data_IF_246260095994
#
_entry.id   IF_246260095994
#
_cell.length_a   1.000
_cell.length_b   1.000
_cell.length_c   1.000
_cell.angle_alpha   90.00
_cell.angle_beta   90.00
_cell.angle_gamma   90.00
#
_symmetry.space_group_name_H-M   'P 1'
#
loop_
_entity.id
_entity.type
_entity.pdbx_description
1 polymer ?
#
# COMPACT_ATOMS: atom_id res chain seq x y z
N UNK A 1 -8.58 8.09 14.77
CA UNK A 1 -10.14 7.43 15.18
C UNK A 1 -11.16 8.71 15.04
N UNK A 2 -11.09 9.39 16.19
CA UNK A 2 -12.19 10.43 16.25
C UNK A 2 -12.23 11.47 15.00
N UNK A 3 -11.28 11.87 14.66
CA UNK A 3 -11.11 12.63 13.54
C UNK A 3 -10.81 11.84 12.12
N UNK A 4 -10.41 11.09 12.04
CA UNK A 4 -11.28 10.22 10.52
C UNK A 4 -12.65 9.78 10.54
N UNK A 5 -13.47 9.27 11.54
CA UNK A 5 -15.03 9.34 11.55
C UNK A 5 -15.08 10.80 11.00
N UNK A 6 -14.96 11.72 11.74
CA UNK A 6 -15.41 13.07 11.28
C UNK A 6 -14.86 13.48 9.85
N UNK A 7 -13.54 13.42 9.22
CA UNK A 7 -13.56 13.72 7.97
C UNK A 7 -14.39 12.76 6.90
N UNK A 8 -14.65 11.31 7.40
CA UNK A 8 -15.55 10.13 6.44
C UNK A 8 -16.96 11.06 6.41
N UNK A 9 -17.13 11.96 7.75
CA UNK A 9 -18.44 12.48 7.68
C UNK A 9 -18.93 13.25 6.36
N UNK A 10 -17.85 14.16 6.83
CA UNK A 10 -17.56 15.08 5.56
C UNK A 10 -17.75 14.72 5.12
N UNK A 11 -16.73 13.83 3.98
CA UNK A 11 -16.92 13.27 2.54
C UNK A 11 -18.36 12.47 2.39
N UNK A 12 -19.01 12.15 2.71
CA UNK A 12 -19.90 11.01 2.90
C UNK A 12 -21.32 12.37 2.99
N UNK A 13 -21.00 13.26 3.55
CA UNK A 13 -23.24 14.25 4.04
C UNK A 13 -22.46 15.34 3.02
N UNK A 14 -21.23 15.63 3.25
CA UNK A 14 -20.90 17.30 2.80
C UNK A 14 -20.78 17.33 1.39
N UNK A 15 -20.24 16.05 0.43
CA UNK A 15 -19.24 15.40 -0.30
C UNK A 15 -18.10 16.35 -0.72
N UNK A 16 -17.36 16.21 0.98
CA UNK A 16 -16.54 17.21 0.37
C UNK A 16 -14.74 16.21 0.29
N UNK A 17 -14.43 16.65 -0.98
CA UNK A 17 -13.42 16.17 -1.69
C UNK A 17 -12.06 17.18 -1.55
N UNK A 18 -11.00 16.58 -1.45
CA UNK A 18 -9.53 17.77 -1.38
C UNK A 18 -8.48 16.98 -1.74
N UNK A 19 -7.71 17.97 -2.32
CA UNK A 19 -6.17 17.24 -2.52
C UNK A 19 -5.61 18.46 -2.05
N UNK A 20 -4.72 18.17 -0.37
CA UNK A 20 -4.01 19.47 0.41
C UNK A 20 -2.40 18.67 -0.14
N UNK A 21 -2.25 19.94 -0.73
CA UNK A 21 -0.69 19.82 -1.13
C UNK A 21 0.11 20.13 0.16
N UNK A 22 0.81 19.44 1.07
CA UNK A 22 1.94 19.70 2.12
C UNK A 22 2.99 20.60 1.79
N UNK A 23 4.01 19.79 0.75
CA UNK A 23 5.35 20.13 0.10
C UNK A 23 5.22 19.81 -1.29
N UNK A 24 6.64 20.55 -1.58
CA UNK A 24 7.17 19.62 -2.74
C UNK A 24 8.55 18.43 -2.20
N UNK A 25 8.66 17.49 -2.68
CA UNK A 25 9.42 16.47 -1.95
C UNK A 25 10.56 15.97 -3.16
N UNK A 26 9.66 16.26 -4.48
CA UNK A 26 10.91 15.46 -5.56
C UNK A 26 10.86 16.74 -6.45
N UNK A 27 11.86 17.25 -7.11
CA UNK A 27 11.79 18.24 -8.45
C UNK A 27 12.87 17.84 -9.18
N UNK A 28 12.89 17.04 -10.35
CA UNK A 28 13.83 16.93 -11.23
C UNK A 28 13.96 17.00 -12.29
N UNK A 29 13.89 17.84 -13.18
CA UNK A 29 13.30 17.79 -14.79
C UNK A 29 12.06 17.81 -14.89
N UNK A 30 11.45 17.03 -15.19
CA UNK A 30 10.05 16.36 -15.61
C UNK A 30 9.37 15.91 -14.58
N UNK A 31 10.20 15.49 -13.42
CA UNK A 31 9.39 14.59 -12.52
C UNK A 31 9.40 15.88 -11.21
N UNK A 32 7.87 15.61 -11.18
CA UNK A 32 7.67 16.93 -10.29
C UNK A 32 6.59 15.78 -9.11
N UNK A 33 6.85 15.89 -7.95
CA UNK A 33 6.29 14.84 -6.98
C UNK A 33 6.33 15.75 -5.63
N UNK A 34 4.75 15.84 -5.12
CA UNK A 34 4.66 16.62 -3.87
C UNK A 34 4.25 15.49 -2.67
N UNK A 35 4.29 16.14 -1.69
CA UNK A 35 3.84 15.63 -0.83
C UNK A 35 2.34 16.08 -0.10
N UNK A 36 1.46 15.21 -0.89
CA UNK A 36 0.05 15.84 -0.23
C UNK A 36 -1.11 14.75 0.34
N UNK A 37 -1.89 15.20 0.46
CA UNK A 37 -3.27 14.13 1.47
C UNK A 37 -3.95 14.39 0.46
N UNK A 38 -4.25 13.27 -0.12
CA UNK A 38 -5.44 13.55 -0.79
C UNK A 38 -7.19 12.52 -0.11
N UNK A 39 -7.92 13.39 0.10
CA UNK A 39 -9.40 13.14 0.88
C UNK A 39 -10.25 13.01 0.03
N UNK A 40 -10.46 12.14 -0.24
CA UNK A 40 -11.55 10.89 -1.40
C UNK A 40 -12.80 10.33 -0.61
N UNK A 41 -13.48 9.67 -1.15
CA UNK A 41 -14.61 8.32 -0.63
C UNK A 41 -13.74 7.33 -0.05
N UNK A 42 -12.59 6.50 -0.73
CA UNK A 42 -12.10 5.64 -0.51
C UNK A 42 -11.22 5.89 0.74
N UNK A 43 -10.52 6.81 0.43
CA UNK A 43 -9.10 7.29 1.22
C UNK A 43 -9.90 7.46 2.58
N UNK A 44 -11.24 8.26 3.02
CA UNK A 44 -11.70 8.48 4.25
C UNK A 44 -12.15 7.36 4.73
N UNK A 45 -13.04 6.19 4.22
CA UNK A 45 -13.38 4.83 4.70
C UNK A 45 -11.79 4.50 4.93
N UNK A 46 -10.94 4.25 4.62
CA UNK A 46 -9.76 3.85 4.55
C UNK A 46 -8.95 3.82 6.05
N UNK A 47 -9.03 5.70 6.24
CA UNK A 47 -8.53 6.47 6.94
C UNK A 47 -9.37 5.82 8.77
N UNK A 48 -10.69 5.31 8.34
CA UNK A 48 -11.51 5.31 10.02
C UNK A 48 -10.73 3.85 9.79
N UNK A 49 -11.05 2.88 9.16
CA UNK A 49 -10.73 1.76 9.59
C UNK A 49 -9.14 1.17 9.65
N UNK A 50 -8.12 2.06 9.19
CA UNK A 50 -6.98 1.96 9.93
C UNK A 50 -6.75 2.36 11.47
N UNK A 51 -7.27 3.46 11.39
CA UNK A 51 -6.68 4.39 12.97
C UNK A 51 -7.46 3.76 14.19
N UNK A 52 -9.00 3.55 13.50
CA UNK A 52 -9.94 2.40 14.88
C UNK A 52 -9.25 1.37 15.14
N UNK A 53 -9.35 0.41 14.20
CA UNK A 53 -8.00 -1.02 14.44
C UNK A 53 -6.69 -0.84 15.22
N UNK A 54 -6.32 0.28 14.94
CA UNK A 54 -4.61 0.64 15.15
C UNK A 54 -4.95 1.45 16.48
N UNK A 55 -5.78 1.84 16.81
CA UNK A 55 -6.25 2.73 18.04
C UNK A 55 -6.64 1.21 19.56
N UNK A 56 -7.39 0.41 19.03
CA UNK A 56 -8.01 -0.97 19.55
C UNK A 56 -6.63 -1.93 19.79
N UNK A 57 -5.83 -1.52 18.85
CA UNK A 57 -4.28 -3.24 18.80
C UNK A 57 -3.47 -1.79 19.98
N UNK A 58 -3.47 -0.80 19.89
CA UNK A 58 -2.41 0.12 20.77
C UNK A 58 -3.03 -0.20 22.36
N UNK A 59 -4.08 0.12 22.89
CA UNK A 59 -5.22 -0.24 23.96
C UNK A 59 -4.74 -1.66 24.39
N UNK A 60 -4.90 -2.48 23.50
CA UNK A 60 -4.89 -4.03 23.74
C UNK A 60 -3.32 -4.45 24.20
N UNK A 61 -2.60 -3.66 23.60
CA UNK A 61 -0.67 -3.76 23.46
C UNK A 61 -0.50 -3.77 24.87
N UNK A 62 -1.23 -2.44 25.20
CA UNK A 62 -1.03 -2.18 26.97
C UNK A 62 -0.98 -3.37 28.15
N UNK A 63 -1.97 -3.73 27.82
CA UNK A 63 -1.89 -5.37 28.72
C UNK A 63 -0.96 -6.10 28.41
N UNK A 64 -1.46 -6.85 26.75
CA UNK A 64 -0.34 -7.91 26.25
C UNK A 64 0.89 -7.75 26.30
N UNK A 65 1.29 -6.72 26.68
CA UNK A 65 2.96 -6.43 26.39
C UNK A 65 3.68 -5.72 28.08
N UNK A 66 2.61 -5.90 29.11
CA UNK A 66 3.29 -5.57 30.48
C UNK A 66 3.84 -6.27 30.98
N UNK A 67 4.27 -7.34 30.88
CA UNK A 67 5.48 -8.22 31.22
C UNK A 67 6.32 -8.62 30.39
N UNK A 68 6.99 -7.49 28.95
CA UNK A 68 8.28 -7.38 28.13
C UNK A 68 8.45 -5.77 28.52
N UNK A 69 9.73 -6.69 28.74
CA UNK A 69 10.68 -5.36 29.17
C UNK A 69 10.85 -4.31 27.50
N UNK A 70 10.91 -5.13 26.23
CA UNK A 70 10.71 -3.88 25.47
C UNK A 70 9.45 -3.18 24.89
N UNK A 71 8.54 -3.45 25.77
CA UNK A 71 7.28 -2.81 25.55
C UNK A 71 7.26 -1.91 25.05
N UNK A 72 8.10 -0.27 25.43
CA UNK A 72 8.64 1.30 24.58
C UNK A 72 8.77 0.66 23.40
N UNK A 73 9.52 -0.08 22.44
CA UNK A 73 9.94 -0.60 21.19
C UNK A 73 8.94 -1.04 20.73
N UNK A 74 7.97 -2.01 21.37
CA UNK A 74 6.96 -2.45 20.82
C UNK A 74 5.91 -1.44 20.30
N UNK A 75 5.57 -0.72 20.97
CA UNK A 75 4.65 0.37 20.53
C UNK A 75 4.88 1.43 19.37
N UNK A 76 6.30 2.19 19.50
CA UNK A 76 6.89 2.59 18.60
C UNK A 76 6.97 1.96 17.29
N UNK A 77 7.01 0.59 17.24
CA UNK A 77 7.11 -0.10 16.13
C UNK A 77 5.41 -0.15 15.43
N UNK A 78 4.22 -0.07 16.09
CA UNK A 78 3.14 0.00 15.91
C UNK A 78 2.38 1.28 15.32
N UNK A 79 3.09 2.41 16.30
CA UNK A 79 2.91 3.75 15.90
C UNK A 79 3.79 4.42 14.16
N UNK A 80 4.51 3.54 14.10
CA UNK A 80 5.40 3.49 12.86
C UNK A 80 4.44 3.10 11.83
N UNK A 81 4.29 2.14 12.08
CA UNK A 81 3.40 0.99 11.29
C UNK A 81 2.51 1.85 10.47
N UNK A 82 1.23 2.34 11.72
CA UNK A 82 0.09 2.99 11.14
C UNK A 82 0.59 4.37 10.81
N UNK A 83 1.49 5.33 10.97
CA UNK A 83 1.65 6.24 9.83
C UNK A 83 1.99 6.02 8.70
N UNK A 84 2.86 4.86 8.24
CA UNK A 84 3.46 4.19 7.25
C UNK A 84 1.60 3.91 6.06
N UNK A 85 1.20 3.57 7.05
CA UNK A 85 -0.37 3.23 6.24
C UNK A 85 -0.89 4.52 6.00
N UNK A 86 -1.24 5.06 6.86
CA UNK A 86 -1.85 6.50 6.94
C UNK A 86 -1.20 7.30 5.49
N UNK A 87 0.20 7.60 5.20
CA UNK A 87 0.67 7.82 4.55
C UNK A 87 0.36 7.15 2.95
N UNK A 88 0.25 5.81 3.36
CA UNK A 88 -0.08 5.25 1.64
C UNK A 88 -1.54 5.81 1.42
N UNK A 89 -2.27 5.50 2.02
CA UNK A 89 -4.03 5.66 2.25
C UNK A 89 -4.24 6.96 1.39
N UNK A 90 -3.74 8.02 2.13
CA UNK A 90 -3.52 9.50 1.93
C UNK A 90 -2.86 9.74 0.66
N UNK A 91 -1.64 9.15 0.24
CA UNK A 91 -1.33 9.21 -1.03
C UNK A 91 -1.95 9.89 -2.20
N UNK A 92 -1.61 11.07 -3.16
CA UNK A 92 -2.28 11.67 -4.16
C UNK A 92 -1.20 10.87 -5.79
N UNK A 93 -0.19 10.81 -5.80
CA UNK A 93 0.93 10.38 -6.20
C UNK A 93 1.11 8.77 -6.07
N UNK A 94 1.55 8.01 -6.88
CA UNK A 94 2.08 6.60 -7.49
C UNK A 94 3.27 6.89 -6.05
N UNK A 95 4.49 7.97 -6.10
CA UNK A 95 5.41 8.16 -5.44
C UNK A 95 5.29 7.82 -3.87
N UNK A 96 4.57 8.58 -3.43
CA UNK A 96 4.04 8.85 -1.94
C UNK A 96 3.03 7.63 -1.64
N UNK A 97 2.70 7.43 -2.54
CA UNK A 97 1.49 5.59 -2.08
C UNK A 97 3.25 4.63 -1.75
N UNK A 98 3.91 4.47 -2.87
CA UNK A 98 5.40 3.25 -2.92
C UNK A 98 6.18 3.68 -1.83
N UNK A 99 6.46 4.79 -1.38
CA UNK A 99 7.09 5.80 0.40
C UNK A 99 6.40 4.98 1.61
N UNK A 100 4.71 5.09 1.21
CA UNK A 100 4.10 4.49 2.41
C UNK A 100 3.85 3.03 2.79
N UNK A 101 3.88 2.25 0.73
CA UNK A 101 4.12 0.87 0.86
C UNK A 101 5.20 0.39 0.97
N UNK A 102 6.44 0.12 1.01
CA UNK A 102 7.80 0.43 1.72
C UNK A 102 7.65 0.52 2.91
N UNK A 103 7.21 1.61 3.37
CA UNK A 103 6.85 2.51 5.29
C UNK A 103 6.68 0.90 5.78
N UNK A 104 5.58 0.16 5.61
CA UNK A 104 4.37 -1.33 5.81
C UNK A 104 5.11 -2.30 5.80
N UNK A 105 5.93 -2.57 4.58
CA UNK A 105 6.78 -3.37 4.60
C UNK A 105 8.05 -3.28 5.69
N UNK A 106 8.72 -2.66 5.76
CA UNK A 106 10.07 -2.47 6.99
C UNK A 106 9.46 -2.67 8.27
N UNK A 107 7.98 -1.62 8.39
CA UNK A 107 7.50 -1.93 10.03
C UNK A 107 7.01 -3.51 9.85
N UNK A 108 6.65 -4.12 9.37
CA UNK A 108 6.19 -5.24 9.41
C UNK A 108 7.39 -5.87 9.55
N UNK A 109 8.58 -5.83 8.66
CA UNK A 109 9.82 -7.00 9.15
C UNK A 109 10.38 -6.56 10.40
N UNK A 110 10.50 -5.12 11.32
CA UNK A 110 10.21 -5.02 12.88
C UNK A 110 9.19 -5.77 13.42
N UNK A 111 8.44 -5.75 13.40
CA UNK A 111 7.10 -6.09 14.24
C UNK A 111 6.84 -7.77 14.13
N UNK A 112 7.43 -8.16 12.90
CA UNK A 112 7.26 -9.84 13.04
C UNK A 112 8.56 -10.48 13.67
N UNK A 113 10.05 -9.81 13.64
CA UNK A 113 10.76 -9.94 13.79
C UNK A 113 10.85 -9.33 15.23
N UNK A 114 10.13 -8.96 15.95
CA UNK A 114 10.11 -8.32 17.52
C UNK A 114 11.08 -9.21 18.47
N UNK A 115 11.07 -10.65 18.57
CA UNK A 115 11.55 -11.32 19.12
C UNK A 115 12.92 -11.86 18.60
N UNK A 116 13.84 -11.04 18.21
CA UNK A 116 14.44 -11.03 16.98
C UNK A 116 15.97 -12.32 18.18
N UNK A 117 15.94 -12.70 19.40
CA UNK A 117 16.39 -13.81 19.51
C UNK A 117 16.08 -15.22 19.34
N UNK A 118 14.58 -14.42 18.96
CA UNK A 118 13.78 -16.91 18.61
C UNK A 118 14.35 -16.68 16.70
N UNK A 119 15.28 -17.38 16.42
CA UNK A 119 15.65 -17.53 15.32
C UNK A 119 14.30 -18.15 14.06
N UNK A 120 13.11 -18.94 14.62
CA UNK A 120 11.85 -18.67 13.95
C UNK A 120 11.35 -17.47 13.44
N UNK A 121 11.32 -16.52 14.70
CA UNK A 121 10.66 -15.11 14.04
C UNK A 121 11.75 -14.25 13.05
N UNK A 122 12.72 -14.76 13.41
CA UNK A 122 14.41 -13.82 12.27
C UNK A 122 13.71 -14.10 11.08
N UNK A 123 13.91 -15.58 10.85
CA UNK A 123 13.79 -16.06 9.26
C UNK A 123 12.25 -15.75 8.57
N UNK A 124 11.16 -16.08 9.89
CA UNK A 124 9.47 -15.34 9.38
C UNK A 124 10.18 -14.39 8.66
N UNK A 125 10.55 -13.13 9.43
CA UNK A 125 10.77 -11.75 8.95
C UNK A 125 11.22 -11.49 7.85
N UNK A 126 12.67 -12.12 7.21
CA UNK A 126 13.27 -12.27 6.54
C UNK A 126 12.85 -12.87 5.44
N UNK A 127 11.77 -14.08 5.85
CA UNK A 127 11.00 -14.40 4.48
C UNK A 127 9.93 -13.50 4.19
N UNK A 128 9.63 -12.73 4.94
CA UNK A 128 8.44 -11.72 4.69
C UNK A 128 8.69 -10.56 3.94
N UNK A 129 9.76 -10.00 4.43
CA UNK A 129 10.41 -8.68 3.63
C UNK A 129 10.73 -9.20 2.25
N UNK A 130 11.62 -10.36 2.31
CA UNK A 130 11.85 -11.21 0.65
C UNK A 130 10.84 -11.52 -0.12
N UNK A 131 9.94 -11.83 -0.45
CA UNK A 131 8.97 -12.12 -0.80
C UNK A 131 7.55 -11.06 -0.77
N UNK A 132 7.75 -9.93 -0.45
CA UNK A 132 7.19 -8.45 -0.43
C UNK A 132 7.85 -7.99 -1.19
N UNK A 133 9.58 -8.03 -1.20
CA UNK A 133 10.34 -7.35 -2.57
C UNK A 133 10.23 -7.75 -3.50
N UNK A 134 9.93 -9.15 -4.16
CA UNK A 134 9.83 -9.51 -5.48
C UNK A 134 8.08 -8.56 -5.88
N UNK A 135 7.28 -8.54 -5.13
CA UNK A 135 5.83 -7.71 -5.31
C UNK A 135 6.17 -6.27 -5.38
N UNK A 136 6.92 -5.95 -4.67
CA UNK A 136 7.10 -4.34 -4.48
C UNK A 136 8.07 -3.66 -6.05
N UNK A 137 8.85 -4.91 -6.18
CA UNK A 137 10.14 -4.43 -7.64
C UNK A 137 8.71 -4.44 -8.99
N UNK A 138 7.76 -5.35 -8.52
CA UNK A 138 6.46 -5.46 -9.92
C UNK A 138 6.06 -3.91 -9.75
N UNK A 139 5.66 -3.75 -8.83
CA UNK A 139 5.05 -2.14 -8.70
C UNK A 139 5.98 -1.18 -9.24
N UNK A 140 7.26 -0.94 -8.95
CA UNK A 140 8.22 0.29 -8.96
C UNK A 140 8.28 -0.27 -10.55
N UNK A 141 8.17 -0.84 -11.25
CA UNK A 141 8.04 -1.21 -12.64
C UNK A 141 7.16 -0.43 -13.56
N UNK A 142 5.70 -0.87 -12.81
CA UNK A 142 4.44 -0.28 -13.20
C UNK A 142 4.53 1.56 -12.80
N UNK A 143 5.07 1.61 -11.91
CA UNK A 143 5.62 3.34 -11.40
C UNK A 143 6.24 4.14 -12.93
N UNK A 144 6.99 3.14 -12.74
CA UNK A 144 8.32 3.85 -14.03
C UNK A 144 7.45 3.59 -15.54
N UNK A 145 6.63 2.99 -15.79
CA UNK A 145 6.44 2.56 -16.95
C UNK A 145 4.79 3.59 -16.70
N UNK A 146 4.41 3.89 -15.96
CA UNK A 146 3.24 5.18 -15.61
C UNK A 146 4.17 6.24 -16.00
N UNK A 147 4.94 6.81 -15.51
CA UNK A 147 6.11 7.76 -15.71
C UNK A 147 6.32 7.85 -17.50
N UNK A 148 6.68 6.88 -17.61
CA UNK A 148 7.51 7.28 -19.00
C UNK A 148 6.19 7.10 -20.22
N UNK A 149 5.15 6.76 -19.86
CA UNK A 149 3.64 7.00 -20.85
C UNK A 149 3.22 8.35 -20.96
N UNK A 150 3.17 8.44 -19.59
CA UNK A 150 2.23 9.87 -19.18
C UNK A 150 2.66 11.30 -18.52
N UNK A 151 4.51 11.34 -18.48
CA UNK A 151 5.09 12.29 -17.94
C UNK A 151 4.72 12.37 -16.91
N UNK A 152 3.67 12.05 -15.98
CA UNK A 152 3.81 12.42 -14.75
C UNK A 152 3.23 11.11 -13.75
N UNK A 153 3.49 11.53 -12.49
CA UNK A 153 3.07 10.13 -11.72
C UNK A 153 1.61 10.58 -10.67
N UNK A 154 1.14 11.86 -10.80
CA UNK A 154 -0.01 12.19 -10.25
C UNK A 154 -1.18 11.63 -10.48
N UNK A 155 -2.42 10.99 -9.33
CA UNK A 155 -3.25 9.93 -9.98
C UNK A 155 -4.27 10.84 -11.28
N UNK A 156 -4.63 12.24 -10.86
CA UNK A 156 -5.54 13.08 -11.67
C UNK A 156 -4.98 12.56 -13.18
N UNK A 157 -3.99 13.58 -12.98
CA UNK A 157 -3.42 13.92 -14.27
C UNK A 157 -3.14 12.30 -15.03
N UNK A 158 -2.51 11.15 -14.31
CA UNK A 158 -2.57 9.88 -15.21
C UNK A 158 -3.96 9.47 -15.57
N UNK A 159 -5.42 9.69 -14.45
CA UNK A 159 -6.26 8.70 -15.15
C UNK A 159 -6.90 9.43 -16.06
N UNK A 160 -6.83 10.97 -16.20
CA UNK A 160 -7.39 11.76 -17.30
C UNK A 160 -6.30 11.54 -18.69
N UNK A 161 -5.93 11.04 -18.85
CA UNK A 161 -4.99 10.82 -19.97
C UNK A 161 -4.37 9.16 -20.55
N UNK A 162 -5.27 8.27 -19.86
CA UNK A 162 -5.85 6.81 -20.40
C UNK A 162 -6.31 6.61 -21.30
N UNK A 163 -7.26 7.96 -22.41
CA UNK A 163 -8.11 7.50 -23.06
C UNK A 163 -6.76 7.41 -24.34
N UNK A 164 -5.61 8.33 -24.19
CA UNK A 164 -5.27 8.65 -25.29
C UNK A 164 -3.84 7.44 -25.16
N UNK A 165 -3.73 6.23 -24.56
CA UNK A 165 -2.61 5.61 -24.15
C UNK A 165 -3.41 4.18 -24.60
N UNK A 166 -4.87 4.06 -24.42
CA UNK A 166 -5.53 2.86 -24.40
C UNK A 166 -4.94 2.28 -26.02
N UNK A 167 -4.61 2.27 -26.66
CA UNK A 167 -4.21 1.58 -28.11
C UNK A 167 -2.86 1.31 -28.41
N UNK A 168 -1.93 2.04 -27.40
CA UNK A 168 -0.63 2.08 -27.39
C UNK A 168 0.37 0.71 -27.37
N UNK A 169 0.97 -0.06 -28.19
CA UNK A 169 1.85 -0.82 -27.78
C UNK A 169 3.08 -0.90 -27.40
N UNK A 170 3.44 -1.87 -26.48
CA UNK A 170 5.27 -1.77 -26.26
C UNK A 170 5.67 -2.93 -26.62
N UNK A 171 6.62 -3.20 -26.79
CA UNK A 171 8.18 -4.77 -26.93
C UNK A 171 8.52 -4.35 -25.90
N UNK A 172 8.05 -5.28 -24.94
CA UNK A 172 7.95 -5.99 -23.46
C UNK A 172 8.86 -7.44 -24.14
N UNK A 173 10.07 -7.43 -23.95
CA UNK A 173 10.79 -8.84 -23.63
C UNK A 173 10.74 -9.42 -25.18
N UNK A 174 10.44 -8.65 -25.90
CA UNK A 174 10.09 -9.36 -27.77
C UNK A 174 8.98 -9.70 -27.76
N UNK A 175 7.74 -9.47 -26.88
CA UNK A 175 6.55 -9.36 -27.11
C UNK A 175 5.85 -8.13 -26.98
N UNK A 176 4.84 -7.87 -28.13
CA UNK A 176 3.74 -6.94 -28.03
C UNK A 176 2.76 -6.48 -27.53
N UNK A 177 2.60 -5.82 -26.26
CA UNK A 177 2.13 -5.97 -25.48
C UNK A 177 1.41 -4.71 -25.38
N UNK A 178 -0.29 -4.49 -25.17
CA UNK A 178 -1.32 -2.93 -24.91
C UNK A 178 -0.27 -2.49 -23.03
N UNK A 179 -0.03 -1.40 -23.98
CA UNK A 179 0.92 -0.17 -22.61
C UNK A 179 -0.30 -0.19 -21.42
N UNK A 180 -1.46 -0.10 -21.22
CA UNK A 180 -2.25 -0.04 -20.38
C UNK A 180 -2.65 -1.74 -19.46
N UNK A 181 -2.21 -2.91 -20.25
CA UNK A 181 -2.45 -4.13 -19.58
C UNK A 181 -1.02 -4.42 -18.85
N UNK A 182 0.19 -4.25 -19.42
CA UNK A 182 1.16 -3.60 -18.86
C UNK A 182 1.60 -3.36 -17.64
N UNK A 183 1.11 -1.94 -17.80
CA UNK A 183 0.87 -1.32 -16.50
C UNK A 183 0.21 -2.18 -15.00
N UNK A 184 -1.50 -2.25 -15.45
CA UNK A 184 -2.46 -3.07 -14.45
C UNK A 184 -1.27 -4.23 -14.01
N UNK A 185 -0.87 -5.31 -15.05
CA UNK A 185 -0.48 -6.54 -14.69
C UNK A 185 1.13 -6.20 -13.57
N UNK A 186 2.02 -5.11 -14.09
CA UNK A 186 2.94 -4.51 -13.16
C UNK A 186 2.31 -4.46 -11.49
N UNK A 187 1.28 -3.57 -11.98
CA UNK A 187 0.74 -3.09 -10.23
C UNK A 187 0.05 -4.17 -9.63
N UNK A 188 -0.56 -5.10 -10.45
CA UNK A 188 -1.59 -6.07 -9.45
C UNK A 188 -0.57 -7.03 -9.00
N UNK A 189 1.38 -7.56 -9.29
CA UNK A 189 2.26 -7.96 -8.96
C UNK A 189 2.57 -7.22 -7.43
N UNK A 190 2.09 -6.30 -7.12
CA UNK A 190 2.91 -5.07 -5.94
C UNK A 190 1.60 -5.95 -5.39
N UNK A 191 0.48 -5.91 -5.67
CA UNK A 191 -1.08 -6.33 -5.07
C UNK A 191 -0.65 -7.05 -4.36
N UNK A 192 -0.25 -8.05 -5.59
CA UNK A 192 -0.29 -9.83 -4.82
C UNK A 192 0.78 -9.92 -3.81
N UNK A 193 1.97 -9.60 -3.53
CA UNK A 193 2.68 -9.22 -2.74
C UNK A 193 2.33 -9.23 -1.34
N UNK A 194 1.88 -8.27 -1.18
CA UNK A 194 1.44 -7.49 -0.18
C UNK A 194 -0.06 -8.03 0.64
N UNK A 195 -1.34 -8.45 -0.38
CA UNK A 195 -2.33 -9.07 -0.41
C UNK A 195 -1.96 -10.59 -0.18
N UNK A 196 -1.01 -10.99 -0.19
CA UNK A 196 -0.35 -12.42 -0.27
C UNK A 196 -1.66 -13.34 -1.41
N UNK A 197 -1.30 -13.08 -2.17
CA UNK A 197 -2.46 -13.73 -3.34
C UNK A 197 -1.31 -15.01 -3.81
N UNK A 198 -1.80 -15.89 -4.54
CA UNK A 198 -1.18 -17.33 -5.70
C UNK A 198 0.39 -16.37 -5.69
N UNK A 199 1.26 -17.35 -5.24
CA UNK A 199 2.94 -17.09 -5.91
C UNK A 199 3.02 -16.54 -4.57
N UNK A 200 2.63 -15.57 -4.00
CA UNK A 200 3.24 -14.97 -3.47
C UNK A 200 2.61 -14.57 -1.35
N UNK A 201 2.46 -16.07 -1.65
CA UNK A 201 1.40 -15.96 -0.20
C UNK A 201 2.00 -16.72 1.02
N UNK A 202 3.43 -17.48 0.49
CA UNK A 202 4.22 -17.69 1.81
C UNK A 202 4.41 -17.64 2.83
N UNK A 203 4.81 -16.31 2.67
CA UNK A 203 5.35 -15.27 4.02
C UNK A 203 3.71 -15.16 5.28
N UNK A 204 2.71 -15.04 5.07
CA UNK A 204 1.28 -14.84 4.78
C UNK A 204 1.12 -15.77 6.76
N UNK A 205 1.28 -17.44 6.54
CA UNK A 205 1.17 -18.46 7.74
C UNK A 205 2.15 -17.69 8.80
N UNK A 206 3.66 -17.73 8.44
CA UNK A 206 5.18 -17.45 8.83
C UNK A 206 4.87 -16.20 9.58
N UNK A 207 4.09 -15.40 9.31
CA UNK A 207 4.01 -13.84 10.24
C UNK A 207 3.38 -14.15 11.25
N UNK A 208 2.87 -15.16 11.88
CA UNK A 208 2.40 -15.34 12.91
C UNK A 208 3.10 -15.21 14.41
N UNK A 209 4.95 -15.68 13.67
CA UNK A 209 5.26 -16.24 14.61
C UNK A 209 5.77 -14.31 15.67
N UNK A 210 5.23 -13.51 14.96
CA UNK A 210 5.16 -12.60 16.29
C UNK A 210 4.28 -11.98 16.69
N UNK A 211 4.74 -11.03 17.44
CA UNK A 211 3.11 -11.35 19.06
C UNK A 211 1.86 -10.73 18.29
N UNK A 212 1.02 -11.58 18.93
CA UNK A 212 -0.77 -11.32 18.35
C UNK A 212 -0.85 -10.19 17.97
N UNK A 213 -0.98 -9.14 18.84
CA UNK A 213 -1.39 -8.15 18.44
C UNK A 213 -1.03 -7.24 16.89
N UNK A 214 0.18 -7.87 16.93
CA UNK A 214 0.96 -7.26 15.11
C UNK A 214 -0.16 -8.42 14.15
N UNK A 215 -0.16 -9.38 13.94
CA UNK A 215 -0.66 -10.48 13.43
C UNK A 215 -2.13 -9.62 13.38
N UNK A 216 -3.06 -8.98 14.25
CA UNK A 216 -3.96 -8.54 14.46
C UNK A 216 -4.28 -7.35 13.32
N UNK A 217 -3.06 -6.09 13.22
CA UNK A 217 -2.79 -5.29 12.83
C UNK A 217 -2.59 -5.64 11.24
N UNK A 218 -1.46 -5.96 11.10
CA UNK A 218 -1.28 -6.38 9.58
C UNK A 218 -1.94 -7.21 8.44
N UNK A 219 -2.76 -8.16 9.25
CA UNK A 219 -3.41 -8.93 8.53
C UNK A 219 -4.61 -8.46 8.61
N UNK A 220 -5.26 -7.74 9.41
CA UNK A 220 -6.69 -7.22 9.68
C UNK A 220 -7.60 -6.23 8.51
N UNK A 221 -5.99 -4.82 8.99
CA UNK A 221 -6.93 -3.50 8.87
C UNK A 221 -5.89 -3.06 7.88
N UNK A 222 -4.55 -3.62 7.89
CA UNK A 222 -3.70 -2.52 7.19
C UNK A 222 -2.62 -2.76 6.00
N UNK A 223 -1.87 -4.21 6.12
CA UNK A 223 -1.20 -4.14 4.71
C UNK A 223 -1.13 -5.47 4.11
N UNK A 224 -2.22 -6.59 4.33
CA UNK A 224 -3.03 -7.30 3.65
C UNK A 224 -3.89 -6.56 2.61
N UNK A 225 -4.73 -5.48 3.12
CA UNK A 225 -5.41 -4.50 2.39
C UNK A 225 -5.21 -3.12 1.87
N UNK A 226 -3.97 -3.26 1.42
CA UNK A 226 -3.19 -1.90 1.01
C UNK A 226 -2.89 -2.86 -0.87
N UNK A 227 -2.63 -3.87 -1.01
CA UNK A 227 -2.90 -4.47 -1.88
C UNK A 227 -4.49 -4.17 -2.49
N UNK A 228 -5.56 -4.59 -1.53
CA UNK A 228 -6.83 -4.30 -2.18
C UNK A 228 -7.39 -2.96 -2.68
N UNK A 229 -6.37 -1.89 -1.49
CA UNK A 229 -6.19 -0.82 -2.16
C UNK A 229 -5.68 -0.15 -3.16
N UNK A 230 -4.50 -0.78 -3.31
CA UNK A 230 -4.04 -0.16 -4.86
C UNK A 230 -5.01 -0.73 -6.16
N UNK A 231 -5.43 -1.77 -5.92
CA UNK A 231 -6.49 -1.95 -7.31
C UNK A 231 -7.13 -1.21 -7.45
N UNK A 232 -8.34 -1.13 -6.15
CA UNK A 232 -9.75 -0.27 -6.30
C UNK A 232 -9.21 1.13 -6.37
N UNK A 233 -7.79 1.51 -5.79
CA UNK A 233 -7.25 3.32 -6.64
C UNK A 233 -7.47 3.69 -7.94
N UNK A 234 -7.03 2.49 -8.23
CA UNK A 234 -6.64 2.09 -9.84
C UNK A 234 -7.62 1.64 -10.45
N UNK A 235 -8.77 1.71 -10.09
CA UNK A 235 -9.94 0.84 -11.03
C UNK A 235 -9.90 1.93 -11.97
N UNK A 236 -9.89 3.24 -12.28
CA UNK A 236 -9.85 3.90 -13.72
C UNK A 236 -8.79 3.74 -14.93
N UNK A 237 -7.51 2.97 -14.23
CA UNK A 237 -7.05 2.50 -15.44
C UNK A 237 -7.38 0.64 -15.54
N UNK A 238 -7.79 -0.03 -14.99
CA UNK A 238 -8.21 -1.72 -14.78
C UNK A 238 -9.43 -1.35 -15.80
N UNK A 239 -9.87 -0.69 -15.80
CA UNK A 239 -11.57 -0.75 -16.46
C UNK A 239 -10.88 -0.70 -18.15
N UNK A 240 -9.98 -0.30 -18.59
CA UNK A 240 -9.46 -0.50 -19.85
C UNK A 240 -8.73 -1.20 -20.26
N UNK A 241 -8.43 -2.47 -19.30
CA UNK A 241 -7.57 -3.60 -19.61
C UNK A 241 -8.42 -4.87 -19.08
N UNK A 242 -9.36 -5.37 -20.16
CA UNK A 242 -9.90 -6.79 -19.58
C UNK A 242 -8.98 -8.12 -19.70
N UNK A 243 -8.06 -8.07 -19.70
CA UNK A 243 -6.88 -8.89 -19.37
C UNK A 243 -6.90 -8.86 -18.06
N UNK A 244 -6.27 -7.68 -17.63
CA UNK A 244 -5.78 -7.40 -15.98
C UNK A 244 -7.13 -7.90 -15.34
N UNK A 245 -8.50 -7.17 -15.66
CA UNK A 245 -9.56 -7.93 -15.08
C UNK A 245 -9.65 -8.98 -15.01
N UNK A 246 -9.64 -9.82 -15.81
CA UNK A 246 -9.75 -11.12 -15.92
C UNK A 246 -8.78 -11.63 -15.22
N UNK A 247 -7.62 -11.46 -14.45
CA UNK A 247 -6.22 -11.81 -14.21
C UNK A 247 -6.47 -11.70 -12.48
N UNK A 248 -7.16 -10.53 -11.88
CA UNK A 248 -7.01 -9.92 -10.58
C UNK A 248 -8.98 -11.10 -9.89
N UNK A 249 -9.91 -11.51 -11.50
CA UNK A 249 -10.59 -11.86 -10.84
C UNK A 249 -10.48 -13.57 -10.58
N UNK A 250 -9.56 -13.92 -10.85
CA UNK A 250 -8.65 -15.15 -11.40
C UNK A 250 -8.10 -15.42 -9.55
N UNK A 251 -6.99 -14.59 -9.88
CA UNK A 251 -6.31 -14.87 -8.43
C UNK A 251 -6.85 -14.39 -6.94
#
# INVERSE_FOLDING_TARGET
ALLSIYVLYQVIVNQYEENIRIATWINSGSLEVNWSMKIDALSSVMLVVVTFISALVHIYSIGYMSHDPHKPRFMAYLSLFTFAMLMLVTADNFIQLFFGWEGVGLCSYFLIGFWFKKETANAAAIKAFVVNRVGDFGFALGIFLIFYLFGTVNYTEVFDQIPRVVDEQLNFLGIQINAIDLICILLFIGAMGKSAQIFLHTWLPDAMEGPTPVSALIHAATMVTAGVFLVVRCSPIYEYSELALNVVTII
#
